data_IF_453136982264
#
_entry.id   IF_453136982264
#
_cell.length_a   1.000
_cell.length_b   1.000
_cell.length_c   1.000
_cell.angle_alpha   90.00
_cell.angle_beta   90.00
_cell.angle_gamma   90.00
#
_symmetry.space_group_name_H-M   'P 1'
#
loop_
_entity.id
_entity.type
_entity.pdbx_description
1 polymer ?
#
# COMPACT_ATOMS: atom_id res chain seq x y z
N UNK A 1 -4.61 -13.96 -17.27
CA UNK A 1 -5.54 -13.66 -16.56
C UNK A 1 -5.09 -12.58 -15.89
N UNK A 2 -6.20 -11.11 -15.89
CA UNK A 2 -5.61 -10.13 -15.41
C UNK A 2 -5.51 -9.81 -13.71
N UNK A 3 -6.19 -10.81 -13.00
CA UNK A 3 -5.87 -10.89 -11.66
C UNK A 3 -4.62 -11.55 -11.07
N UNK A 4 -4.50 -12.86 -12.18
CA UNK A 4 -2.93 -13.08 -11.64
C UNK A 4 -1.83 -11.86 -12.13
N UNK A 5 -2.44 -10.97 -13.09
CA UNK A 5 -1.00 -10.22 -13.64
C UNK A 5 -0.83 -9.09 -12.32
N UNK A 6 -1.93 -9.02 -11.52
CA UNK A 6 -1.85 -8.19 -10.39
C UNK A 6 -1.52 -8.41 -9.16
N UNK A 7 -1.40 -9.83 -8.85
CA UNK A 7 -0.95 -10.29 -7.55
C UNK A 7 0.23 -11.00 -7.55
N UNK A 8 0.59 -11.38 -9.30
CA UNK A 8 2.21 -11.00 -9.79
C UNK A 8 3.27 -10.13 -9.31
N UNK A 9 2.42 -8.94 -9.58
CA UNK A 9 3.09 -7.71 -9.35
C UNK A 9 2.95 -7.02 -7.65
N UNK A 10 2.10 -7.59 -7.27
CA UNK A 10 2.37 -7.58 -5.76
C UNK A 10 3.31 -8.26 -5.04
N UNK A 11 3.35 -9.35 -5.43
CA UNK A 11 4.37 -10.47 -5.20
C UNK A 11 6.14 -9.78 -4.81
N UNK A 12 6.34 -9.91 -6.27
CA UNK A 12 7.00 -9.05 -6.31
C UNK A 12 7.68 -7.82 -5.34
N UNK A 13 6.62 -7.30 -5.09
CA UNK A 13 7.01 -6.02 -4.01
C UNK A 13 6.84 -6.55 -2.63
N UNK A 14 6.86 -7.42 -1.91
CA UNK A 14 6.72 -7.98 -0.74
C UNK A 14 7.72 -7.69 -0.38
N UNK A 15 8.22 -6.75 1.13
CA UNK A 15 9.28 -6.44 1.56
C UNK A 15 10.30 -5.51 0.98
N UNK A 16 9.38 -4.85 -0.23
CA UNK A 16 10.06 -3.29 -0.60
C UNK A 16 8.79 -2.26 -0.14
N UNK A 17 9.13 -0.99 -0.29
CA UNK A 17 8.72 0.19 0.42
C UNK A 17 7.64 0.70 -0.72
N UNK A 18 6.08 0.20 -0.52
CA UNK A 18 5.38 0.96 -1.74
C UNK A 18 4.98 2.29 -1.08
N UNK A 19 3.95 2.96 -1.69
CA UNK A 19 3.50 4.23 -1.70
C UNK A 19 1.54 4.03 -2.34
N UNK A 20 0.95 4.18 -1.22
CA UNK A 20 -0.42 3.90 -1.30
C UNK A 20 -1.14 4.78 -1.42
N UNK A 21 -1.84 5.18 -2.47
CA UNK A 21 -3.04 5.99 -2.46
C UNK A 21 -4.27 5.53 -2.35
N UNK A 22 -4.88 5.95 -1.40
CA UNK A 22 -6.29 5.69 -0.35
C UNK A 22 -7.41 6.69 -1.36
N UNK A 23 -8.67 6.40 -1.04
CA UNK A 23 -10.00 7.09 -1.21
C UNK A 23 -9.42 8.60 -0.07
N UNK A 24 -9.99 9.30 -0.26
CA UNK A 24 -10.23 10.54 0.61
C UNK A 24 -8.80 11.70 0.04
N UNK A 25 -8.09 11.56 -0.96
CA UNK A 25 -7.10 11.99 -0.94
C UNK A 25 -5.79 11.72 0.24
N UNK A 26 -5.94 10.64 0.81
CA UNK A 26 -4.83 10.11 1.73
C UNK A 26 -3.80 9.54 0.73
N UNK A 27 -2.48 9.08 1.31
CA UNK A 27 -1.25 8.60 1.03
C UNK A 27 -0.85 8.48 1.80
N UNK A 28 -0.53 6.68 1.72
CA UNK A 28 0.53 6.03 2.85
C UNK A 28 1.88 5.04 1.98
N UNK A 29 2.93 5.26 2.88
CA UNK A 29 3.73 4.91 2.29
C UNK A 29 4.12 3.50 3.77
N UNK A 30 4.66 2.43 3.13
CA UNK A 30 5.37 1.38 4.12
C UNK A 30 5.39 0.52 3.44
N UNK A 31 6.33 -0.45 4.25
CA UNK A 31 6.54 -1.66 3.44
C UNK A 31 5.75 -2.95 3.44
N UNK A 32 5.17 -3.13 2.48
CA UNK A 32 4.34 -4.19 1.97
C UNK A 32 4.93 -6.05 2.39
N UNK A 33 4.21 -6.30 3.20
CA UNK A 33 4.32 -7.45 3.88
C UNK A 33 3.32 -8.47 3.45
N UNK A 34 2.27 -8.42 3.72
CA UNK A 34 0.92 -9.36 2.79
C UNK A 34 -0.10 -8.60 2.38
N UNK A 35 -0.35 -9.67 1.08
CA UNK A 35 -1.93 -8.89 0.65
C UNK A 35 -2.77 -10.68 0.54
N UNK A 36 -3.89 -10.09 0.39
CA UNK A 36 -4.76 -11.10 -0.05
C UNK A 36 -5.59 -10.89 -1.64
N UNK A 37 -6.20 -11.69 -2.10
CA UNK A 37 -7.32 -11.72 -3.15
C UNK A 37 -8.17 -10.57 -3.49
N UNK A 38 -8.11 -10.00 -2.10
CA UNK A 38 -9.02 -8.67 -2.46
C UNK A 38 -8.64 -6.96 -2.04
N UNK A 39 -7.38 -7.51 -2.49
CA UNK A 39 -6.53 -6.18 -2.28
C UNK A 39 -6.20 -5.54 -1.06
N UNK A 40 -6.72 -6.45 0.29
CA UNK A 40 -6.36 -5.98 1.51
C UNK A 40 -4.61 -6.42 1.36
N UNK A 41 -4.41 -4.91 2.18
CA UNK A 41 -2.56 -5.57 2.48
C UNK A 41 -1.94 -4.99 3.56
N UNK A 42 -1.27 -5.58 4.33
CA UNK A 42 -0.71 -4.99 5.01
C UNK A 42 0.87 -4.39 5.24
N UNK A 43 0.62 -3.23 5.87
CA UNK A 43 1.75 -2.48 6.12
C UNK A 43 2.61 -2.66 7.26
N UNK A 44 4.12 -2.75 7.17
CA UNK A 44 5.11 -2.39 8.02
C UNK A 44 5.87 -0.87 8.00
N UNK A 45 5.82 -0.62 9.42
CA UNK A 45 6.71 0.89 9.42
C UNK A 45 5.72 1.71 8.57
N UNK A 46 4.91 2.02 8.38
CA UNK A 46 4.33 2.67 7.43
C UNK A 46 3.85 4.10 7.95
N UNK A 47 3.79 5.35 7.40
CA UNK A 47 3.53 6.55 7.52
C UNK A 47 2.67 6.90 6.66
N UNK A 48 1.69 7.46 7.59
CA UNK A 48 0.67 8.99 6.81
C UNK A 48 1.84 9.83 6.04
N UNK A 49 1.25 10.13 4.67
CA UNK A 49 1.49 11.76 4.08
C UNK A 49 0.35 12.05 3.57
N UNK A 50 0.70 13.64 4.43
CA UNK A 50 -0.18 14.67 3.88
C UNK A 50 -0.33 15.65 3.08
N UNK A 51 -1.60 16.21 2.70
CA UNK A 51 -0.56 17.30 1.56
C UNK A 51 0.23 18.19 1.24
N UNK A 52 0.39 18.68 2.64
CA UNK A 52 1.42 19.17 2.92
C UNK A 52 2.87 19.08 3.20
N UNK A 53 3.45 17.72 2.86
CA UNK A 53 4.19 16.55 2.94
C UNK A 53 4.39 16.37 4.61
N UNK A 54 3.99 16.34 5.08
CA UNK A 54 3.86 16.23 6.67
C UNK A 54 3.95 14.79 6.37
N UNK A 55 4.31 14.09 7.41
CA UNK A 55 3.84 12.65 7.63
C UNK A 55 3.77 12.25 9.14
N UNK A 56 3.12 11.31 9.25
CA UNK A 56 2.59 10.71 10.51
C UNK A 56 2.71 9.26 10.40
N UNK A 57 3.64 8.60 11.25
CA UNK A 57 4.06 7.25 11.60
C UNK A 57 2.95 6.88 12.26
N UNK A 58 2.76 5.39 11.71
CA UNK A 58 1.53 4.40 11.85
C UNK A 58 2.10 3.27 12.07
N UNK A 59 3.13 2.74 12.08
CA UNK A 59 3.37 1.45 12.52
C UNK A 59 2.95 0.24 11.39
N UNK A 60 2.33 -0.79 12.18
CA UNK A 60 2.24 -2.13 11.29
C UNK A 60 0.65 -1.42 11.31
N UNK A 61 0.12 -1.37 9.76
CA UNK A 61 -1.31 -1.33 9.89
C UNK A 61 -2.02 -1.88 8.70
N UNK A 62 -3.34 -2.48 8.78
CA UNK A 62 -3.73 -3.17 7.81
C UNK A 62 -5.18 -1.96 6.87
N UNK A 63 -4.78 -1.97 5.62
CA UNK A 63 -5.74 -1.01 4.29
C UNK A 63 -6.29 -2.46 3.89
N UNK A 64 -7.55 -1.79 3.94
CA UNK A 64 -8.47 -2.26 3.14
C UNK A 64 -8.41 -2.23 1.76
N UNK A 65 -8.22 -3.29 0.86
CA UNK A 65 -8.49 -3.20 -1.06
C UNK A 65 -9.94 -1.98 -1.30
N UNK A 66 -10.87 -2.21 -0.66
CA UNK A 66 -11.83 -1.33 -1.37
C UNK A 66 -11.44 0.33 -0.89
N UNK A 67 -10.11 0.63 -0.09
CA UNK A 67 -10.20 1.90 0.15
C UNK A 67 -9.06 2.58 -0.41
N UNK A 68 -8.27 1.26 -1.41
CA UNK A 68 -7.62 1.65 -2.18
C UNK A 68 -7.74 2.31 -3.66
N UNK A 69 -6.63 3.03 -4.06
CA UNK A 69 -6.99 3.78 -5.82
C UNK A 69 -6.19 2.99 -6.54
N UNK A 70 -4.84 3.13 -5.88
CA UNK A 70 -3.48 2.72 -6.03
C UNK A 70 -2.65 2.29 -5.75
N UNK A 71 -1.70 1.22 -6.20
CA UNK A 71 -0.29 1.12 -4.90
C UNK A 71 0.43 1.37 -6.11
N UNK A 72 1.64 2.47 -5.79
CA UNK A 72 2.82 2.40 -6.75
C UNK A 72 4.17 1.72 -6.07
N UNK A 73 4.91 0.45 -7.37
CA UNK A 73 5.82 -0.14 -7.00
C UNK A 73 6.81 0.54 -6.37
N UNK A 74 8.00 0.21 -5.57
CA UNK A 74 9.04 0.93 -5.35
C UNK A 74 9.80 1.70 -6.65
N UNK A 75 10.48 2.87 -6.25
CA UNK A 75 11.34 3.55 -7.76
C UNK A 75 12.84 2.91 -6.89
#
# INVERSE_FOLDING_TARGET
MSEDMVTTELKQDVGKIVLVKLKGAKMLRGKLWEFDPHMNISLQDAVEISEDDTTNPLGAILVRGDNIIMISPPT
#
